data_IF_193615492407
#
_entry.id   IF_193615492407
#
_cell.length_a   1.000
_cell.length_b   1.000
_cell.length_c   1.000
_cell.angle_alpha   90.00
_cell.angle_beta   90.00
_cell.angle_gamma   90.00
#
_symmetry.space_group_name_H-M   'P 1'
#
loop_
_entity.id
_entity.type
_entity.pdbx_description
1 polymer ?
#
# COMPACT_ATOMS: atom_id res chain seq x y z
N UNK A 1 13.68 -17.03 -17.90
CA UNK A 1 13.37 -15.63 -17.83
C UNK A 1 12.19 -15.68 -17.03
N UNK A 2 13.28 -16.38 -15.72
CA UNK A 2 12.41 -15.68 -14.12
C UNK A 2 13.28 -14.96 -13.58
N UNK A 3 13.20 -13.75 -13.57
CA UNK A 3 13.47 -12.39 -12.83
C UNK A 3 13.29 -12.01 -11.37
N UNK A 4 12.67 -12.47 -11.06
CA UNK A 4 11.33 -11.54 -9.46
C UNK A 4 10.42 -12.66 -8.80
N UNK A 5 10.67 -12.77 -7.84
CA UNK A 5 9.47 -12.96 -6.89
C UNK A 5 8.91 -12.35 -5.91
N UNK A 6 7.39 -12.65 -5.62
CA UNK A 6 6.63 -11.91 -4.87
C UNK A 6 6.62 -12.71 -3.42
N UNK A 7 7.33 -12.51 -2.81
CA UNK A 7 7.02 -13.27 -1.02
C UNK A 7 6.22 -12.65 -0.13
N UNK A 8 4.89 -13.27 -0.05
CA UNK A 8 3.84 -12.79 0.60
C UNK A 8 3.98 -14.24 2.23
N UNK A 9 4.89 -14.58 2.38
CA UNK A 9 4.98 -15.28 3.45
C UNK A 9 5.01 -14.78 4.56
N UNK A 10 5.40 -13.75 4.79
CA UNK A 10 5.47 -12.64 6.04
C UNK A 10 6.76 -13.17 7.23
N UNK A 11 8.06 -13.95 6.26
CA UNK A 11 9.00 -14.11 6.98
C UNK A 11 10.31 -13.63 6.48
N UNK A 12 10.96 -13.17 7.00
CA UNK A 12 12.02 -12.29 6.90
C UNK A 12 13.12 -12.78 6.57
N UNK A 13 12.87 -13.96 7.41
CA UNK A 13 14.08 -15.02 7.33
C UNK A 13 14.40 -15.79 5.78
N UNK A 14 13.72 -16.20 5.36
CA UNK A 14 13.26 -16.51 4.05
C UNK A 14 13.17 -15.42 3.01
N UNK A 15 12.83 -13.90 3.49
CA UNK A 15 13.70 -13.03 2.50
C UNK A 15 14.70 -12.70 2.10
N UNK A 16 15.65 -13.30 3.36
CA UNK A 16 17.55 -12.59 2.92
C UNK A 16 17.56 -14.08 2.67
N UNK A 17 16.81 -15.11 2.69
CA UNK A 17 17.46 -16.45 2.41
C UNK A 17 17.20 -16.19 0.38
N UNK A 18 16.25 -15.88 -0.01
CA UNK A 18 16.25 -15.47 -1.06
C UNK A 18 17.06 -14.28 -1.89
N UNK A 19 17.35 -13.20 -0.85
CA UNK A 19 18.38 -12.16 -1.17
C UNK A 19 19.66 -13.20 -1.41
N UNK A 20 19.82 -13.70 -0.51
CA UNK A 20 21.20 -14.16 -0.10
C UNK A 20 22.08 -15.60 -1.53
N UNK A 21 20.78 -16.04 -1.89
CA UNK A 21 20.92 -16.54 -3.59
C UNK A 21 21.23 -15.60 -4.38
N UNK A 22 20.99 -14.60 -4.22
CA UNK A 22 20.75 -13.50 -5.74
C UNK A 22 19.44 -13.23 -6.12
N UNK A 23 18.43 -13.68 -5.53
CA UNK A 23 17.10 -13.30 -6.03
C UNK A 23 16.20 -12.13 -5.88
N UNK A 24 15.75 -11.39 -6.74
CA UNK A 24 14.51 -10.20 -6.62
C UNK A 24 14.10 -10.19 -6.02
N UNK A 25 13.54 -9.83 -4.83
CA UNK A 25 12.78 -10.11 -4.51
C UNK A 25 11.65 -8.65 -3.88
N UNK A 26 10.15 -8.77 -4.17
CA UNK A 26 9.32 -8.16 -3.57
C UNK A 26 8.25 -8.40 -3.03
N UNK A 27 8.58 -7.64 -1.44
CA UNK A 27 7.57 -8.18 -0.32
C UNK A 27 6.21 -8.00 -0.46
N UNK A 28 5.61 -8.76 -0.17
CA UNK A 28 4.20 -8.78 -0.09
C UNK A 28 3.60 -8.65 1.00
N UNK A 29 3.97 -8.86 1.88
CA UNK A 29 3.61 -9.00 3.72
C UNK A 29 3.96 -7.41 3.80
N UNK A 30 2.76 -7.05 4.56
CA UNK A 30 1.85 -5.71 4.75
C UNK A 30 3.34 -5.20 5.53
N UNK A 31 3.05 -5.60 7.00
CA UNK A 31 3.52 -5.33 8.56
C UNK A 31 4.89 -5.60 8.30
N UNK A 32 5.82 -5.95 6.91
CA UNK A 32 7.34 -6.15 6.62
C UNK A 32 8.18 -5.07 5.79
N UNK A 33 6.98 -4.07 5.28
CA UNK A 33 7.28 -3.43 4.43
C UNK A 33 8.43 -2.45 4.29
N UNK A 34 8.64 -1.44 5.62
CA UNK A 34 10.14 -0.94 5.75
C UNK A 34 11.36 -2.06 6.04
N UNK A 35 11.28 -3.29 6.65
CA UNK A 35 12.91 -4.05 6.61
C UNK A 35 12.93 -4.62 5.92
N UNK A 36 11.85 -5.56 4.65
CA UNK A 36 12.24 -6.19 3.83
C UNK A 36 13.16 -5.06 2.93
N UNK A 37 12.63 -3.68 2.64
CA UNK A 37 13.60 -3.09 1.66
C UNK A 37 14.83 -2.81 2.05
N UNK A 38 14.61 -2.70 3.42
CA UNK A 38 15.81 -2.55 4.29
C UNK A 38 16.91 -3.51 4.23
N UNK A 39 16.25 -4.84 4.13
CA UNK A 39 17.18 -6.01 4.44
C UNK A 39 17.83 -5.97 2.43
N UNK A 40 17.06 -5.45 1.38
CA UNK A 40 17.54 -5.48 0.02
C UNK A 40 16.33 -5.76 -0.72
N UNK A 41 15.61 -6.18 -0.02
CA UNK A 41 14.28 -6.26 -1.27
C UNK A 41 14.04 -5.48 -2.18
N UNK A 42 13.44 -5.62 -3.82
CA UNK A 42 13.58 -4.53 -4.78
C UNK A 42 12.48 -3.42 -4.52
N UNK A 43 11.19 -3.80 -3.67
CA UNK A 43 9.99 -3.24 -3.43
C UNK A 43 9.05 -3.89 -3.17
N UNK A 44 7.95 -3.55 -2.81
CA UNK A 44 6.75 -4.07 -2.56
C UNK A 44 5.41 -4.26 -3.61
N UNK A 45 4.74 -5.30 -3.58
CA UNK A 45 3.25 -5.65 -4.25
C UNK A 45 2.28 -5.71 -2.91
N UNK A 46 1.56 -4.80 -2.69
CA UNK A 46 1.00 -4.30 -1.37
C UNK A 46 -0.81 -3.73 -1.59
N UNK A 47 -1.38 -3.72 -0.61
CA UNK A 47 -2.59 -3.43 -0.68
C UNK A 47 -2.72 -1.94 -0.30
N UNK A 48 -1.65 -2.10 0.98
CA UNK A 48 -1.60 -0.12 1.31
C UNK A 48 -1.54 0.84 0.51
N UNK A 49 -0.64 0.56 -0.84
CA UNK A 49 -0.33 1.37 -1.89
C UNK A 49 -2.30 2.20 -2.45
N UNK A 50 -3.41 1.20 -2.67
CA UNK A 50 -4.13 1.57 -3.28
C UNK A 50 -4.79 2.48 -1.61
N UNK A 51 -4.76 2.55 -0.72
CA UNK A 51 -5.30 3.59 0.34
C UNK A 51 -4.44 4.76 1.04
N UNK A 52 -2.87 4.59 0.59
CA UNK A 52 -2.35 5.14 1.16
C UNK A 52 -1.01 5.63 0.42
N UNK A 53 -1.02 6.30 -0.96
CA UNK A 53 -0.13 5.95 -2.51
C UNK A 53 1.12 7.22 -1.96
N UNK A 54 0.50 8.02 -0.99
CA UNK A 54 1.44 9.23 -1.24
C UNK A 54 2.33 9.09 0.26
N UNK A 55 2.41 8.36 1.03
CA UNK A 55 2.76 7.44 2.43
C UNK A 55 3.80 6.49 2.25
N UNK A 56 3.22 5.10 0.86
CA UNK A 56 4.14 4.74 0.41
C UNK A 56 5.18 4.96 -0.63
N UNK A 57 4.95 6.17 -1.18
CA UNK A 57 6.34 6.76 -2.13
C UNK A 57 7.26 7.28 -0.91
N UNK A 58 6.82 8.00 0.07
CA UNK A 58 7.27 9.23 0.96
C UNK A 58 8.03 7.76 2.14
N UNK A 59 7.94 6.56 2.18
CA UNK A 59 8.61 5.64 2.81
C UNK A 59 9.61 5.15 1.95
N UNK A 60 9.15 4.88 0.54
CA UNK A 60 10.70 4.36 -0.50
C UNK A 60 11.51 5.53 -0.38
N UNK A 61 11.20 6.83 -0.60
CA UNK A 61 12.17 7.88 -0.60
C UNK A 61 12.89 8.04 0.37
N UNK A 62 12.23 8.00 1.88
CA UNK A 62 13.26 7.67 2.96
C UNK A 62 13.77 6.56 3.13
N UNK A 63 13.57 5.39 2.57
CA UNK A 63 14.50 4.32 2.96
C UNK A 63 15.54 4.14 1.72
N UNK A 64 15.45 4.74 0.55
CA UNK A 64 15.87 4.54 -0.52
C UNK A 64 17.15 5.69 -0.41
N UNK A 65 16.93 6.61 0.39
CA UNK A 65 17.89 7.97 0.89
C UNK A 65 18.60 7.65 2.05
N UNK A 66 18.15 6.49 3.13
CA UNK A 66 19.46 6.45 4.05
C UNK A 66 18.65 7.23 5.11
N UNK A 67 17.19 7.95 4.78
CA UNK A 67 16.43 8.72 6.35
C UNK A 67 15.75 8.19 6.80
N UNK A 68 16.90 6.80 7.96
CA UNK A 68 15.91 5.54 8.17
C UNK A 68 14.88 6.07 9.35
N UNK A 69 14.99 7.09 10.20
CA UNK A 69 14.79 7.37 11.23
C UNK A 69 13.09 8.28 10.71
N UNK A 70 13.42 8.96 9.49
CA UNK A 70 11.98 9.40 8.94
C UNK A 70 11.10 8.10 8.67
N UNK A 71 11.83 7.07 8.24
CA UNK A 71 11.00 6.37 7.29
C UNK A 71 10.27 5.54 8.99
N UNK A 72 10.62 5.04 9.92
CA UNK A 72 10.44 4.72 10.80
C UNK A 72 9.23 5.38 11.41
N UNK A 73 9.28 6.71 11.89
CA UNK A 73 8.48 7.35 12.68
C UNK A 73 7.18 7.89 11.61
N UNK A 74 7.38 7.86 9.52
CA UNK A 74 6.26 7.44 9.26
C UNK A 74 5.49 5.99 9.41
N UNK A 75 6.85 5.32 9.08
CA UNK A 75 5.65 3.68 9.35
C UNK A 75 5.00 3.35 10.58
N UNK A 76 5.67 4.42 11.48
CA UNK A 76 4.91 4.22 12.87
C UNK A 76 3.16 4.60 12.73
N UNK A 77 2.73 5.32 12.15
CA UNK A 77 1.66 5.44 11.47
C UNK A 77 1.00 5.35 10.76
N UNK A 78 1.24 4.41 9.83
CA UNK A 78 1.22 3.37 9.02
C UNK A 78 1.14 2.00 9.38
N UNK A 79 1.60 1.50 10.16
CA UNK A 79 1.83 0.53 10.58
C UNK A 79 0.37 -0.09 11.10
N UNK A 80 -0.57 0.49 12.22
CA UNK A 80 -1.97 0.01 12.87
C UNK A 80 -2.60 -0.57 11.48
N UNK A 81 -2.73 0.25 10.04
CA UNK A 81 -3.72 -0.48 9.04
C UNK A 81 -2.59 -1.30 8.26
N UNK A 82 -1.57 -1.48 7.91
CA UNK A 82 -0.71 -2.70 7.05
C UNK A 82 -0.97 -4.06 8.73
N UNK A 83 -0.87 -3.99 9.76
CA UNK A 83 -1.31 -4.63 10.91
C UNK A 83 -2.61 -5.68 10.55
N UNK A 84 -3.73 -4.05 10.41
CA UNK A 84 -4.88 -4.96 10.09
C UNK A 84 -5.02 -5.56 8.65
N UNK A 85 -4.58 -5.22 7.68
CA UNK A 85 -4.53 -5.71 6.20
C UNK A 85 -4.19 -6.97 6.53
N UNK A 86 -2.94 -7.24 7.51
CA UNK A 86 -2.27 -8.46 7.41
C UNK A 86 -3.15 -9.02 7.88
N UNK A 87 -3.13 -9.38 9.37
CA UNK A 87 -4.11 -10.16 10.37
C UNK A 87 -4.70 -9.35 11.09
N UNK A 88 -6.17 -9.44 11.51
CA UNK A 88 -6.96 -8.95 12.25
C UNK A 88 -7.84 -9.64 13.47
N UNK A 89 -8.35 -9.12 14.46
CA UNK A 89 -9.29 -10.08 15.27
C UNK A 89 -10.62 -10.56 14.45
N UNK A 90 -11.52 -9.04 13.21
CA UNK A 90 -12.25 -9.21 13.15
C UNK A 90 -13.31 -10.49 11.81
N UNK A 91 -11.97 -11.15 11.94
CA UNK A 91 -11.33 -12.36 10.60
C UNK A 91 -12.16 -11.77 8.89
N UNK A 92 -11.91 -10.31 9.06
CA UNK A 92 -11.50 -9.27 7.56
C UNK A 92 -10.71 -9.97 6.76
N UNK A 93 -11.18 -10.24 5.34
CA UNK A 93 -10.58 -11.42 4.46
C UNK A 93 -9.38 -9.67 4.02
N UNK A 94 -7.90 -10.18 3.69
CA UNK A 94 -7.24 -8.74 3.06
C UNK A 94 -8.21 -7.94 1.78
N UNK A 95 -8.51 -8.36 0.55
CA UNK A 95 -9.14 -7.37 -0.30
C UNK A 95 -10.48 -7.02 0.16
N UNK A 96 -11.22 -7.39 0.82
CA UNK A 96 -12.16 -6.64 1.89
C UNK A 96 -12.23 -5.92 2.57
N UNK A 97 -10.83 -6.24 3.42
CA UNK A 97 -10.14 -4.94 4.06
C UNK A 97 -9.80 -3.53 2.90
N UNK A 98 -8.96 -3.83 2.36
CA UNK A 98 -8.26 -2.98 1.29
C UNK A 98 -9.16 -2.09 0.64
N UNK A 99 -10.55 -2.73 0.05
CA UNK A 99 -11.15 -2.39 -0.58
C UNK A 99 -12.42 -1.61 0.31
N UNK A 100 -12.41 -1.58 1.19
CA UNK A 100 -13.63 -1.13 2.51
C UNK A 100 -12.63 0.46 2.84
N UNK A 101 -11.26 0.25 2.78
CA UNK A 101 -10.61 1.23 3.09
C UNK A 101 -9.97 2.38 2.28
N UNK A 102 -9.84 1.79 0.98
CA UNK A 102 -9.99 2.62 -0.30
C UNK A 102 -11.33 3.33 -0.45
N UNK A 103 -12.89 2.55 -0.30
CA UNK A 103 -13.77 3.27 -0.54
C UNK A 103 -13.60 4.17 0.37
N UNK A 104 -13.31 4.21 2.21
CA UNK A 104 -13.39 5.28 3.26
C UNK A 104 -12.30 6.42 2.84
N UNK A 105 -11.02 6.35 2.18
CA UNK A 105 -10.58 7.38 1.89
C UNK A 105 -10.93 8.37 0.86
N UNK A 106 -11.73 7.48 0.17
CA UNK A 106 -12.66 8.71 -1.05
C UNK A 106 -12.21 7.83 -2.38
N UNK A 107 -11.52 6.63 -2.44
CA UNK A 107 -11.17 5.81 -4.11
C UNK A 107 -12.69 4.97 -3.96
N UNK A 108 -13.98 5.47 -4.70
CA UNK A 108 -15.12 4.49 -4.71
C UNK A 108 -14.38 3.15 -5.84
N UNK A 109 -14.77 2.44 -4.94
CA UNK A 109 -13.95 1.17 -5.91
C UNK A 109 -15.25 -0.35 -6.01
N UNK A 110 -16.27 0.13 -4.80
CA UNK A 110 -17.07 -1.07 -4.58
C UNK A 110 -16.53 -1.49 -3.93
N UNK A 111 -17.86 -2.73 -3.56
CA UNK A 111 -17.44 -3.82 -2.88
C UNK A 111 -16.15 -5.27 -3.14
N UNK A 112 -15.84 -6.17 -2.43
CA UNK A 112 -15.38 -7.34 -3.28
C UNK A 112 -16.44 -8.29 -3.67
N UNK A 113 -16.46 -8.78 -5.31
CA UNK A 113 -17.77 -9.50 -5.36
C UNK A 113 -17.33 -11.31 -4.90
N UNK A 114 -18.52 -11.75 -4.31
CA UNK A 114 -18.94 -12.96 -4.14
C UNK A 114 -17.37 -14.04 -4.58
N UNK A 115 -17.22 -14.90 -3.42
CA UNK A 115 -17.64 -15.27 -2.39
C UNK A 115 -16.60 -14.38 -1.36
N UNK A 116 -16.30 -13.50 -1.79
CA UNK A 116 -15.14 -12.61 -0.29
C UNK A 116 -16.86 -11.88 -0.13
N UNK A 117 -17.06 -11.54 1.41
CA UNK A 117 -18.54 -10.77 1.60
C UNK A 117 -17.99 -9.46 2.38
N UNK A 118 -18.75 -8.80 2.41
CA UNK A 118 -18.19 -7.37 2.53
C UNK A 118 -18.26 -7.47 3.89
N UNK A 119 -17.17 -6.18 4.55
CA UNK A 119 -16.53 -5.69 5.85
C UNK A 119 -17.78 -5.57 6.62
N UNK A 120 -17.64 -6.24 7.87
CA UNK A 120 -18.73 -6.77 8.79
C UNK A 120 -19.00 -5.02 9.73
N UNK A 121 -20.35 -4.63 10.38
CA UNK A 121 -19.62 -3.20 10.99
C UNK A 121 -18.65 -3.18 12.19
N UNK A 122 -18.55 -4.25 12.45
CA UNK A 122 -17.25 -4.44 13.71
C UNK A 122 -15.82 -4.01 13.08
N UNK A 123 -15.72 -4.89 11.46
CA UNK A 123 -14.80 -4.55 11.15
C UNK A 123 -14.60 -3.30 10.58
N UNK A 124 -15.72 -2.60 10.23
CA UNK A 124 -15.76 -1.20 9.61
C UNK A 124 -15.12 -0.13 10.56
N UNK A 125 -15.22 -0.75 12.14
CA UNK A 125 -15.26 0.66 13.20
C UNK A 125 -13.53 -0.34 13.40
N UNK A 126 -12.89 -1.08 13.37
CA UNK A 126 -11.87 -1.53 13.79
C UNK A 126 -10.71 -1.19 12.92
N UNK A 127 -11.14 -1.29 11.62
CA UNK A 127 -10.02 -0.78 10.29
C UNK A 127 -10.54 1.33 10.32
N UNK A 128 -11.20 1.56 10.77
CA UNK A 128 -11.34 3.19 11.51
C UNK A 128 -10.35 3.13 12.16
N UNK A 129 -10.37 2.96 13.35
CA UNK A 129 -9.51 2.76 14.14
C UNK A 129 -8.19 2.85 13.37
N UNK A 130 -7.63 1.88 13.14
CA UNK A 130 -6.43 1.47 12.66
C UNK A 130 -6.50 2.57 11.27
N UNK A 131 -7.18 3.20 10.39
CA UNK A 131 -6.56 4.27 9.76
C UNK A 131 -6.23 5.78 10.49
N UNK A 132 -6.81 5.82 11.81
CA UNK A 132 -6.94 6.95 12.21
C UNK A 132 -5.83 7.67 11.92
N UNK A 133 -5.13 6.84 12.24
CA UNK A 133 -3.31 7.45 12.76
C UNK A 133 -2.44 7.64 11.89
N UNK A 134 -3.08 7.78 10.95
CA UNK A 134 -2.18 8.09 9.18
C UNK A 134 -2.63 10.08 8.81
N UNK A 135 -1.79 10.62 8.18
CA UNK A 135 -2.02 12.06 8.39
C UNK A 135 -3.66 12.21 7.24
N UNK A 136 -4.57 12.90 8.06
CA UNK A 136 -5.72 13.16 7.76
C UNK A 136 -6.02 14.46 7.32
N UNK A 137 -6.43 15.28 6.11
CA UNK A 137 -6.62 16.37 5.88
C UNK A 137 -8.05 17.19 6.63
N UNK A 138 -9.14 16.24 6.82
CA UNK A 138 -10.28 16.63 7.56
C UNK A 138 -10.71 14.88 7.60
N UNK A 139 -11.72 15.41 8.76
CA UNK A 139 -12.61 14.74 9.37
C UNK A 139 -14.36 14.94 9.22
N UNK A 140 -14.69 14.33 8.37
CA UNK A 140 -16.31 14.42 8.62
C UNK A 140 -17.19 13.40 8.85
N UNK A 141 -18.23 13.78 9.33
CA UNK A 141 -19.13 12.96 10.10
C UNK A 141 -18.87 11.28 10.36
N UNK A 142 -18.93 11.08 8.89
CA UNK A 142 -18.57 9.43 8.65
C UNK A 142 -17.12 9.12 7.83
N UNK A 143 -16.57 9.77 7.74
CA UNK A 143 -15.33 9.85 6.24
C UNK A 143 -14.29 10.37 6.95
N UNK A 144 -13.02 9.74 7.12
CA UNK A 144 -11.48 9.99 6.64
C UNK A 144 -11.43 10.78 5.86
N UNK A 145 -11.58 12.22 5.52
CA UNK A 145 -10.55 12.59 4.00
C UNK A 145 -9.14 12.84 3.85
N UNK A 146 -8.57 12.48 3.33
CA UNK A 146 -7.46 12.18 3.13
C UNK A 146 -6.61 13.09 1.98
N UNK A 147 -7.11 13.29 1.14
CA UNK A 147 -6.99 13.78 -0.15
C UNK A 147 -8.32 13.95 -0.79
N UNK A 148 -8.70 15.23 -1.58
CA UNK A 148 -9.42 15.25 -2.68
C UNK A 148 -9.15 14.37 -4.41
N UNK A 149 -10.30 13.66 -4.50
CA UNK A 149 -9.90 12.53 -5.88
C UNK A 149 -9.14 13.14 -7.22
N UNK A 150 -9.08 14.16 -7.10
CA UNK A 150 -8.94 14.90 -8.16
C UNK A 150 -7.36 15.53 -8.70
N UNK A 151 -7.02 15.77 -7.36
CA UNK A 151 -5.47 16.16 -7.17
C UNK A 151 -4.69 14.98 -6.73
N UNK A 152 -5.56 13.63 -5.70
CA UNK A 152 -4.54 12.48 -6.16
C UNK A 152 -4.89 12.31 -7.66
N UNK A 153 -5.49 11.87 -8.77
CA UNK A 153 -5.45 11.21 -9.50
C UNK A 153 -4.36 12.05 -10.28
N UNK A 154 -4.20 13.33 -9.91
CA UNK A 154 -3.72 14.10 -11.24
C UNK A 154 -1.88 14.24 -10.70
N UNK A 155 -2.15 13.91 -9.48
CA UNK A 155 -0.45 13.17 -9.12
C UNK A 155 0.06 12.19 -9.25
N UNK A 156 -0.98 10.78 -9.32
CA UNK A 156 -0.32 9.38 -9.44
C UNK A 156 -0.51 9.45 -11.28
N UNK A 157 -0.92 10.70 -11.73
CA UNK A 157 -0.01 10.56 -13.31
C UNK A 157 0.84 10.98 -13.49
N UNK A 158 1.22 12.35 -12.82
CA UNK A 158 2.61 13.05 -12.25
C UNK A 158 4.09 11.77 -12.19
N UNK A 159 3.57 11.15 -11.08
CA UNK A 159 4.30 10.19 -10.69
C UNK A 159 4.47 8.89 -11.78
N UNK A 160 3.72 8.79 -12.01
CA UNK A 160 3.78 7.45 -13.14
C UNK A 160 4.79 7.84 -14.28
N UNK A 161 4.68 9.23 -15.16
CA UNK A 161 5.72 9.79 -15.76
C UNK A 161 6.66 9.87 -15.18
N UNK A 162 6.97 10.37 -13.98
CA UNK A 162 8.51 10.56 -13.46
C UNK A 162 9.20 9.20 -13.26
N UNK A 163 8.72 7.99 -13.03
CA UNK A 163 8.81 6.63 -13.19
C UNK A 163 9.29 6.18 -14.29
N UNK A 164 9.11 7.06 -15.33
CA UNK A 164 9.25 6.29 -17.06
C UNK A 164 8.32 4.88 -17.21
N UNK A 165 7.38 4.90 -16.34
CA UNK A 165 6.25 3.68 -17.33
C UNK A 165 4.86 4.08 -17.70
N UNK A 166 4.70 5.58 -17.79
CA UNK A 166 3.78 5.68 -18.36
C UNK A 166 3.32 5.06 -19.75
N UNK A 167 2.20 4.74 -20.37
CA UNK A 167 2.12 4.57 -21.61
C UNK A 167 2.15 5.47 -22.76
N UNK A 168 3.62 5.45 -23.22
CA UNK A 168 3.84 6.72 -24.50
C UNK A 168 2.54 6.79 -25.28
N UNK A 169 1.88 7.63 -25.54
CA UNK A 169 0.43 8.12 -26.14
C UNK A 169 0.94 8.33 -27.91
N UNK A 170 1.35 7.10 -28.20
CA UNK A 170 1.84 6.75 -29.80
C UNK A 170 0.46 7.39 -30.81
N UNK A 171 0.56 8.97 -30.58
CA UNK A 171 -0.36 9.65 -31.24
C UNK A 171 -0.55 8.57 -32.87
N UNK A 172 -1.18 8.00 -33.37
CA UNK A 172 -1.37 7.33 -34.84
C UNK A 172 -0.97 8.50 -35.80
N UNK A 173 0.38 9.03 -36.17
CA UNK A 173 0.33 9.31 -37.31
C UNK A 173 0.05 8.40 -38.43
N UNK A 174 -1.63 8.93 -38.71
CA UNK A 174 -1.61 8.15 -40.19
C UNK A 174 -1.74 9.37 -40.89
N UNK A 175 -1.10 9.52 -42.38
CA UNK A 175 -0.74 10.13 -43.57
C UNK A 175 -1.55 11.06 -43.87
#
# INVERSE_FOLDING_TARGET
NIDYIKDSTGDLIRIQQLLGIGGHVLAGADPLAPYALMAGAAGWIWGAANVMPHECVALYDHLTAGRHAEALELWSRMLPANLFFWDNAVGAEYNAAVKTAANMVGRPIGPCRRPVMPMTRQGRVALTAALSTLPTNRVDRDRLVFREWDDERDWLVRMTDRAGVGRTNSKRSTP
#
